data_IF_665768044721
#
_entry.id   IF_665768044721
#
_cell.length_a   1.000
_cell.length_b   1.000
_cell.length_c   1.000
_cell.angle_alpha   90.00
_cell.angle_beta   90.00
_cell.angle_gamma   90.00
#
_symmetry.space_group_name_H-M   'P 1'
#
loop_
_entity.id
_entity.type
_entity.pdbx_description
1 polymer ?
#
# COMPACT_ATOMS: atom_id res chain seq x y z
N UNK A 1 -12.71 5.21 -10.92
CA UNK A 1 -12.84 4.10 -9.76
C UNK A 1 -12.72 3.00 -9.95
N UNK A 2 -12.04 2.38 -9.07
CA UNK A 2 -11.88 1.00 -9.42
C UNK A 2 -12.49 -0.08 -8.68
N UNK A 3 -13.04 -1.16 -9.07
CA UNK A 3 -13.45 -2.54 -8.40
C UNK A 3 -12.99 -3.50 -7.43
N UNK A 4 -12.90 -3.12 -6.49
CA UNK A 4 -12.15 -3.86 -5.35
C UNK A 4 -12.99 -5.04 -4.82
N UNK A 5 -14.02 -5.18 -5.05
CA UNK A 5 -15.23 -6.27 -4.98
C UNK A 5 -15.47 -6.59 -3.25
N UNK A 6 -15.76 -7.93 -2.53
CA UNK A 6 -15.75 -7.77 -1.30
C UNK A 6 -14.35 -8.15 -0.60
N UNK A 7 -13.88 -7.33 -0.70
CA UNK A 7 -12.59 -6.93 0.34
C UNK A 7 -12.95 -7.15 1.53
N UNK A 8 -11.68 -7.77 2.44
CA UNK A 8 -11.70 -8.31 3.81
C UNK A 8 -11.78 -6.29 4.77
N UNK A 9 -12.20 -6.26 5.07
CA UNK A 9 -12.44 -4.78 6.21
C UNK A 9 -11.24 -5.02 7.36
N UNK A 10 -9.92 -4.66 7.29
CA UNK A 10 -9.87 -4.64 9.18
C UNK A 10 -10.52 -3.52 10.15
N UNK A 11 -10.36 -4.16 11.36
CA UNK A 11 -10.89 -3.14 12.61
C UNK A 11 -10.16 -2.16 12.77
N UNK A 12 -10.86 -0.63 12.70
CA UNK A 12 -10.07 0.55 12.97
C UNK A 12 -9.99 0.50 14.39
N UNK A 13 -8.48 0.51 14.67
CA UNK A 13 -7.76 0.53 16.07
C UNK A 13 -6.97 1.59 15.89
N UNK A 14 -6.92 2.45 17.42
CA UNK A 14 -6.08 3.69 16.97
C UNK A 14 -4.69 3.71 16.69
N UNK A 15 -4.20 2.72 16.46
CA UNK A 15 -3.09 2.42 15.52
C UNK A 15 -3.31 2.60 14.37
N UNK A 16 -3.99 2.06 13.60
CA UNK A 16 -4.84 1.89 12.48
C UNK A 16 -4.97 3.71 11.91
N UNK A 17 -5.66 3.53 12.44
CA UNK A 17 -6.03 5.53 12.23
C UNK A 17 -4.77 6.45 12.11
N UNK A 18 -4.05 6.24 13.28
CA UNK A 18 -2.62 6.78 13.74
C UNK A 18 -1.96 6.96 11.83
N UNK A 19 -1.86 5.22 11.77
CA UNK A 19 -1.11 5.08 10.36
C UNK A 19 -2.11 5.49 9.18
N UNK A 20 -2.99 5.42 8.95
CA UNK A 20 -3.82 6.38 7.95
C UNK A 20 -3.75 7.46 7.96
N UNK A 21 -3.43 8.06 8.83
CA UNK A 21 -3.05 9.74 9.23
C UNK A 21 -1.82 9.89 8.79
N UNK A 22 -0.84 9.24 9.30
CA UNK A 22 0.77 9.87 8.26
C UNK A 22 0.93 9.33 7.13
N UNK A 23 -0.08 8.19 6.80
CA UNK A 23 0.15 7.84 5.25
C UNK A 23 -0.54 8.86 4.14
N UNK A 24 -1.68 9.42 5.02
CA UNK A 24 -2.61 10.31 3.89
C UNK A 24 -1.45 12.13 4.15
N UNK A 25 -1.13 12.36 4.96
CA UNK A 25 -0.26 13.22 5.19
C UNK A 25 1.00 13.39 3.89
N UNK A 26 1.85 11.59 4.35
CA UNK A 26 2.90 11.83 3.48
C UNK A 26 2.52 11.71 1.99
N UNK A 27 1.08 11.19 1.41
CA UNK A 27 0.55 11.30 0.08
C UNK A 27 0.41 12.91 -0.19
N UNK A 28 -0.17 13.69 0.48
CA UNK A 28 -0.41 15.18 -0.09
C UNK A 28 0.84 15.58 -0.08
N UNK A 29 2.21 15.57 0.95
CA UNK A 29 3.62 15.84 1.01
C UNK A 29 4.32 15.19 -0.49
N UNK A 30 3.92 14.42 -1.57
CA UNK A 30 4.35 13.84 -2.65
C UNK A 30 5.72 12.69 -1.91
N UNK A 31 5.09 11.70 -1.00
CA UNK A 31 6.10 11.19 0.03
C UNK A 31 5.84 9.79 0.05
N UNK A 32 6.77 8.43 -0.15
CA UNK A 32 6.30 7.16 0.28
C UNK A 32 6.11 7.46 1.79
N UNK A 33 5.37 6.01 2.34
CA UNK A 33 5.49 5.50 3.61
C UNK A 33 6.51 4.01 3.90
N UNK A 34 6.89 3.78 5.14
CA UNK A 34 7.62 3.04 5.39
C UNK A 34 7.06 2.18 7.02
N UNK A 35 6.09 1.63 6.77
CA UNK A 35 5.63 1.47 8.46
C UNK A 35 7.05 0.28 8.99
N UNK A 36 7.16 0.33 9.76
CA UNK A 36 8.31 -0.42 10.34
C UNK A 36 7.72 -1.35 11.54
N UNK A 37 8.15 -2.63 11.55
CA UNK A 37 7.75 -3.53 12.95
C UNK A 37 7.57 -4.67 12.82
N UNK A 38 7.65 -5.67 13.31
CA UNK A 38 7.83 -7.27 13.09
C UNK A 38 6.73 -8.04 12.51
N UNK A 39 6.89 -9.22 12.40
CA UNK A 39 6.11 -9.63 10.89
C UNK A 39 4.60 -9.86 11.53
N UNK A 40 3.58 -9.76 10.76
CA UNK A 40 2.39 -10.35 11.04
C UNK A 40 1.60 -8.92 12.08
N UNK A 41 2.06 -7.80 12.00
CA UNK A 41 1.84 -6.56 12.78
C UNK A 41 0.56 -5.57 11.78
N UNK A 42 0.28 -6.26 10.95
CA UNK A 42 -0.85 -5.68 9.83
C UNK A 42 -0.21 -4.60 9.31
N UNK A 43 1.23 -4.18 8.56
CA UNK A 43 1.69 -3.65 7.98
C UNK A 43 1.19 -3.49 6.95
N UNK A 44 0.77 -3.92 5.53
CA UNK A 44 0.77 -4.82 4.30
C UNK A 44 -1.26 -4.03 4.18
N UNK A 45 -1.29 -5.22 5.36
CA UNK A 45 -3.16 -4.63 5.39
C UNK A 45 -3.55 -3.70 5.56
N UNK A 46 -2.47 -2.71 6.56
CA UNK A 46 -2.97 -1.42 6.58
C UNK A 46 -2.86 -0.31 5.39
N UNK A 47 -1.75 -0.89 4.67
CA UNK A 47 -1.55 -0.08 3.30
C UNK A 47 -2.93 -0.16 2.39
N UNK A 48 -3.26 -1.78 2.26
CA UNK A 48 -3.98 -1.99 1.37
C UNK A 48 -5.39 -1.91 1.94
N UNK A 49 -5.68 -1.91 2.85
CA UNK A 49 -7.43 -0.97 3.56
C UNK A 49 -7.46 0.53 3.40
N UNK A 50 -6.67 1.43 3.54
CA UNK A 50 -6.67 2.62 3.16
C UNK A 50 -6.19 2.65 1.67
N UNK A 51 -5.89 2.36 0.73
CA UNK A 51 -6.10 2.61 -0.56
C UNK A 51 -8.05 1.79 -1.18
N UNK A 52 -8.03 0.83 -1.00
CA UNK A 52 -9.70 0.70 -0.92
C UNK A 52 -10.39 1.71 -0.19
N UNK A 53 -10.55 2.20 0.84
CA UNK A 53 -10.59 3.14 1.31
C UNK A 53 -10.67 4.90 0.16
N UNK A 54 -9.39 4.75 -0.05
CA UNK A 54 -9.33 5.84 -1.24
C UNK A 54 -9.78 5.76 -2.81
N UNK A 55 -10.43 4.20 -2.67
CA UNK A 55 -10.70 3.87 -4.13
C UNK A 55 -9.66 3.50 -5.04
N UNK A 56 -8.60 3.41 -5.03
CA UNK A 56 -7.21 3.20 -5.45
C UNK A 56 -6.56 2.33 -5.21
N UNK A 57 -6.24 1.70 -6.76
CA UNK A 57 -5.65 -0.02 -7.08
C UNK A 57 -4.57 0.22 -6.10
N UNK A 58 -4.46 -1.10 -5.71
CA UNK A 58 -3.60 -1.56 -4.42
C UNK A 58 -3.00 -2.79 -4.97
N UNK A 59 -1.52 -2.84 -5.39
CA UNK A 59 -0.51 -3.82 -5.70
C UNK A 59 0.25 -4.54 -4.74
N UNK A 60 0.45 -5.45 -4.14
CA UNK A 60 1.39 -5.92 -2.72
C UNK A 60 2.17 -6.97 -3.97
N UNK A 61 3.54 -6.38 -3.44
CA UNK A 61 4.68 -7.14 -4.03
C UNK A 61 5.48 -7.96 -3.11
N UNK A 62 5.92 -9.53 -2.65
CA UNK A 62 6.57 -9.74 -1.66
C UNK A 62 7.94 -9.64 -2.64
N UNK A 63 8.67 -9.31 -1.49
CA UNK A 63 10.38 -9.00 -2.27
C UNK A 63 11.12 -10.53 -1.64
N UNK A 64 11.40 -11.17 -2.31
CA UNK A 64 12.43 -12.53 -2.29
C UNK A 64 13.74 -12.00 -3.08
N UNK A 65 14.71 -12.69 -2.32
CA UNK A 65 16.31 -12.81 -2.93
C UNK A 65 16.31 -13.03 -4.91
N UNK A 66 14.96 -13.35 -5.31
CA UNK A 66 14.96 -13.37 -6.66
C UNK A 66 14.21 -12.05 -7.66
N UNK A 67 14.26 -11.03 -6.82
CA UNK A 67 12.98 -10.33 -7.04
C UNK A 67 14.24 -9.26 -7.57
N UNK A 68 14.21 -9.15 -9.10
CA UNK A 68 15.68 -8.77 -9.58
C UNK A 68 14.77 -6.89 -10.18
N UNK A 69 16.30 -5.91 -9.68
CA UNK A 69 15.85 -4.34 -10.13
C UNK A 69 15.32 -4.24 -11.19
N UNK A 70 15.26 -5.00 -12.37
CA UNK A 70 14.25 -4.78 -13.67
C UNK A 70 12.83 -5.33 -13.37
N UNK A 71 12.89 -5.75 -12.77
CA UNK A 71 11.14 -6.30 -12.61
C UNK A 71 10.89 -5.22 -12.14
N UNK A 72 11.44 -4.84 -10.79
CA UNK A 72 10.92 -3.75 -9.87
C UNK A 72 10.75 -2.62 -10.64
N UNK A 73 11.56 -2.12 -11.41
CA UNK A 73 11.41 -0.89 -12.58
C UNK A 73 10.09 -1.07 -13.34
N UNK A 74 9.84 -2.38 -14.15
CA UNK A 74 8.66 -2.38 -14.96
C UNK A 74 7.42 -2.33 -14.13
N UNK A 75 7.47 -2.58 -12.58
CA UNK A 75 6.36 -2.36 -11.92
C UNK A 75 6.04 -1.35 -11.56
N UNK A 76 6.92 -0.66 -11.20
CA UNK A 76 7.04 0.71 -10.80
C UNK A 76 6.61 1.55 -12.16
N UNK A 77 6.88 1.53 -13.43
CA UNK A 77 6.64 2.27 -14.83
C UNK A 77 4.97 2.24 -14.93
N UNK A 78 4.33 0.68 -14.99
CA UNK A 78 3.27 0.76 -14.92
C UNK A 78 2.25 0.95 -13.95
N UNK A 79 2.84 1.29 -13.04
CA UNK A 79 2.03 1.50 -11.18
C UNK A 79 2.00 3.58 -11.78
N UNK A 80 2.90 3.67 -12.32
CA UNK A 80 2.78 5.62 -12.91
C UNK A 80 2.08 5.57 -13.74
N UNK A 81 1.50 4.73 -14.98
CA UNK A 81 1.03 4.64 -16.13
C UNK A 81 -0.52 4.31 -15.26
N UNK A 82 -0.90 3.75 -14.94
CA UNK A 82 -2.12 3.36 -13.70
C UNK A 82 -2.80 4.49 -12.46
N UNK A 83 -1.55 4.96 -12.07
CA UNK A 83 -1.63 5.66 -10.58
C UNK A 83 -2.27 4.58 -9.69
N UNK A 84 -1.97 3.49 -9.37
CA UNK A 84 -2.11 2.90 -8.42
C UNK A 84 -0.79 3.09 -6.99
N UNK A 85 -1.23 2.67 -6.02
CA UNK A 85 -0.80 2.35 -4.69
C UNK A 85 0.12 0.82 -5.00
N UNK A 86 1.20 1.02 -4.59
CA UNK A 86 2.23 -0.31 -4.63
C UNK A 86 2.53 -0.21 -3.31
N UNK A 87 2.83 -1.22 -2.82
CA UNK A 87 3.57 -1.71 -0.93
C UNK A 87 4.08 -3.53 -1.86
N UNK A 88 5.62 -2.95 -1.15
CA UNK A 88 6.40 -3.99 -1.11
C UNK A 88 7.07 -4.41 0.04
#
# INVERSE_FOLDING_TARGET
FEYHGTDQRIVQTSLTDFCYLISTQAMKDQLGIAPQGRAGTGKTESVKALAIQLGRPVLVFNTDENFNEAAVGRILIGACEVGSIVCF
#
